data_IF_203384828292
#
_entry.id   IF_203384828292
#
_cell.length_a   1.000
_cell.length_b   1.000
_cell.length_c   1.000
_cell.angle_alpha   90.00
_cell.angle_beta   90.00
_cell.angle_gamma   90.00
#
_symmetry.space_group_name_H-M   'P 1'
#
loop_
_entity.id
_entity.type
_entity.pdbx_description
1 polymer ?
#
# COMPACT_ATOMS: atom_id res chain seq x y z
N UNK A 1 16.91 52.22 20.46
CA UNK A 1 17.89 53.08 20.94
C UNK A 1 17.55 53.33 22.33
N UNK A 2 17.91 52.80 23.32
CA UNK A 2 17.87 52.97 24.78
C UNK A 2 16.27 52.80 26.20
N UNK A 3 16.46 52.78 27.06
CA UNK A 3 16.91 51.59 27.77
C UNK A 3 16.08 51.26 29.10
N UNK A 4 16.64 50.15 29.77
CA UNK A 4 16.27 49.58 31.13
C UNK A 4 15.80 50.93 32.28
N UNK A 5 15.44 50.37 33.32
CA UNK A 5 15.36 50.67 34.78
C UNK A 5 14.46 49.56 35.25
N UNK A 6 14.64 48.85 36.59
CA UNK A 6 16.28 48.14 37.10
C UNK A 6 16.34 46.71 37.92
N UNK A 7 16.60 46.12 38.12
CA UNK A 7 17.52 46.34 39.38
C UNK A 7 16.50 46.41 40.67
N UNK A 8 16.75 45.51 41.85
CA UNK A 8 18.32 44.78 42.52
C UNK A 8 17.23 43.80 43.80
N UNK A 9 17.68 43.05 44.17
CA UNK A 9 19.01 42.01 44.48
C UNK A 9 18.68 41.04 45.68
N UNK A 10 19.21 40.23 46.14
CA UNK A 10 20.68 39.14 46.00
C UNK A 10 20.74 37.77 47.14
N UNK A 11 21.49 37.12 47.15
CA UNK A 11 22.03 35.68 47.89
C UNK A 11 20.89 35.13 48.16
N UNK A 12 21.68 33.50 48.27
CA UNK A 12 22.74 32.88 48.64
C UNK A 12 22.34 31.52 49.36
N UNK A 13 22.96 30.50 49.39
CA UNK A 13 24.41 29.94 50.08
C UNK A 13 25.06 28.40 49.55
N UNK A 14 25.91 28.40 49.51
CA UNK A 14 26.15 27.06 49.16
C UNK A 14 26.39 25.80 50.82
N UNK A 15 26.43 24.65 50.49
CA UNK A 15 27.25 23.84 50.67
C UNK A 15 27.33 22.27 50.82
N UNK A 16 28.10 21.69 49.93
CA UNK A 16 28.62 20.16 50.39
C UNK A 16 27.93 19.27 50.44
N UNK A 17 28.33 17.79 49.60
CA UNK A 17 29.12 16.44 50.18
C UNK A 17 28.40 15.55 51.19
N UNK A 18 27.84 14.26 50.78
CA UNK A 18 28.49 12.99 51.65
C UNK A 18 29.12 11.69 50.61
N UNK A 19 29.75 11.31 50.96
CA UNK A 19 30.05 9.57 50.71
C UNK A 19 29.37 8.06 51.12
N UNK A 20 29.40 6.94 50.25
CA UNK A 20 29.56 5.78 51.20
C UNK A 20 28.21 5.08 51.04
N UNK A 21 28.01 3.85 50.78
CA UNK A 21 28.60 2.94 50.46
C UNK A 21 28.37 1.62 50.64
N UNK A 22 28.42 0.19 49.77
CA UNK A 22 28.06 -0.88 50.10
C UNK A 22 26.93 -1.78 50.90
N UNK A 23 26.50 -3.07 50.50
CA UNK A 23 26.52 -4.46 51.49
C UNK A 23 25.74 -5.14 50.86
N UNK A 24 26.39 -6.55 50.54
CA UNK A 24 25.83 -7.52 50.13
C UNK A 24 25.29 -8.85 51.21
N UNK A 25 24.26 -8.79 51.08
CA UNK A 25 23.80 -10.15 51.45
C UNK A 25 23.57 -11.57 51.32
N UNK A 26 24.41 -11.98 52.04
CA UNK A 26 24.56 -13.45 51.65
C UNK A 26 23.80 -14.67 52.93
N UNK A 27 22.79 -15.54 52.02
CA UNK A 27 22.03 -16.36 52.70
C UNK A 27 22.20 -17.97 52.77
N UNK A 28 22.43 -18.42 53.62
CA UNK A 28 22.57 -19.82 53.37
C UNK A 28 22.12 -20.63 54.00
N UNK A 29 21.22 -21.53 53.67
CA UNK A 29 20.44 -22.70 54.03
C UNK A 29 20.40 -23.90 53.24
N UNK A 30 20.39 -25.12 54.20
CA UNK A 30 20.84 -26.58 53.90
C UNK A 30 19.62 -27.53 54.09
N UNK A 31 19.73 -28.59 53.03
CA UNK A 31 18.93 -30.02 52.60
C UNK A 31 17.70 -29.62 52.23
N UNK A 32 17.38 -30.86 51.49
CA UNK A 32 15.87 -31.16 51.10
C UNK A 32 15.81 -31.17 49.53
N UNK A 33 16.53 -31.74 48.92
CA UNK A 33 16.63 -31.74 46.81
C UNK A 33 15.04 -32.36 45.94
N UNK A 34 15.20 -31.61 44.80
CA UNK A 34 14.64 -31.83 43.86
C UNK A 34 15.14 -31.32 42.76
N UNK A 35 15.30 -32.06 41.88
CA UNK A 35 16.22 -31.40 40.73
C UNK A 35 15.05 -31.08 39.64
N UNK A 36 14.74 -30.30 39.19
CA UNK A 36 13.86 -29.91 37.91
C UNK A 36 14.57 -29.06 36.90
N UNK A 37 15.01 -29.37 35.76
CA UNK A 37 15.73 -28.80 35.14
C UNK A 37 14.77 -27.63 34.10
N UNK A 38 14.88 -26.36 34.80
CA UNK A 38 13.92 -25.08 34.46
C UNK A 38 15.22 -24.38 33.78
N UNK A 39 15.40 -24.28 32.05
CA UNK A 39 16.00 -23.23 31.52
C UNK A 39 15.52 -22.47 31.67
N UNK A 40 16.06 -21.11 32.33
CA UNK A 40 15.69 -19.89 31.15
C UNK A 40 16.23 -19.30 31.03
N UNK A 41 15.37 -18.39 30.21
CA UNK A 41 16.02 -16.98 29.04
C UNK A 41 15.42 -16.61 29.08
N UNK A 42 15.94 -15.30 30.22
CA UNK A 42 15.80 -13.96 30.32
C UNK A 42 16.92 -12.88 29.27
N UNK A 43 16.06 -12.79 28.54
CA UNK A 43 17.05 -11.85 27.84
C UNK A 43 16.76 -10.54 28.13
N UNK A 44 17.52 -9.03 28.10
CA UNK A 44 17.55 -7.91 28.63
C UNK A 44 17.06 -7.06 27.69
N UNK A 45 15.98 -6.32 27.92
CA UNK A 45 15.51 -4.66 27.91
C UNK A 45 16.91 -4.18 27.49
N UNK A 46 17.36 -3.88 26.18
CA UNK A 46 18.36 -2.81 26.04
C UNK A 46 18.18 -2.03 24.49
N UNK A 47 17.84 -0.78 24.53
CA UNK A 47 17.31 0.30 23.77
C UNK A 47 17.97 0.12 21.86
N UNK A 48 18.04 -0.13 20.69
CA UNK A 48 18.32 0.69 19.82
C UNK A 48 17.13 0.34 18.75
N UNK A 49 16.70 1.44 18.64
CA UNK A 49 15.27 1.71 17.75
C UNK A 49 15.44 1.75 16.18
N UNK A 50 16.00 0.59 15.90
CA UNK A 50 15.82 0.18 14.44
C UNK A 50 15.02 -1.62 13.97
N UNK A 51 15.23 -2.16 15.25
CA UNK A 51 14.92 -3.66 14.44
C UNK A 51 13.27 -4.09 14.96
N UNK A 52 12.44 -3.09 15.03
CA UNK A 52 10.26 -3.22 14.47
C UNK A 52 10.31 -3.07 12.80
N UNK A 53 11.49 -2.55 12.33
CA UNK A 53 11.16 -2.79 10.89
C UNK A 53 11.36 -4.09 10.03
N UNK A 54 12.62 -4.63 10.63
CA UNK A 54 13.11 -5.79 9.88
C UNK A 54 12.03 -7.20 10.58
N UNK A 55 11.48 -7.26 11.90
CA UNK A 55 10.56 -8.32 12.23
C UNK A 55 9.12 -8.35 11.04
N UNK A 56 8.97 -7.46 10.46
CA UNK A 56 8.14 -7.21 9.79
C UNK A 56 8.35 -7.84 7.81
N UNK A 57 9.72 -8.44 7.91
CA UNK A 57 10.37 -9.07 6.47
C UNK A 57 10.45 -10.76 6.27
N UNK A 58 10.49 -10.80 7.83
CA UNK A 58 11.11 -12.33 7.61
C UNK A 58 9.82 -13.72 7.69
N UNK A 59 8.81 -12.85 8.14
CA UNK A 59 7.44 -14.40 7.94
C UNK A 59 6.60 -14.24 6.47
N UNK A 60 7.10 -14.07 6.14
CA UNK A 60 6.35 -14.23 4.82
C UNK A 60 7.07 -15.63 3.87
N UNK A 61 6.92 -16.65 4.81
CA UNK A 61 6.70 -18.07 4.49
C UNK A 61 4.69 -17.78 4.36
N UNK A 62 4.54 -18.50 2.95
CA UNK A 62 2.97 -18.20 3.11
C UNK A 62 2.02 -18.73 4.18
N UNK A 63 1.62 -17.63 4.29
CA UNK A 63 0.87 -18.30 5.36
C UNK A 63 -0.70 -18.98 5.22
N UNK A 64 -0.66 -19.50 6.13
CA UNK A 64 -1.84 -21.26 6.02
C UNK A 64 -3.31 -20.30 5.96
N UNK A 65 -3.05 -19.25 6.72
CA UNK A 65 -4.42 -18.31 6.03
C UNK A 65 -4.62 -18.10 4.48
N UNK A 66 -4.02 -17.57 3.95
CA UNK A 66 -4.02 -16.83 2.78
C UNK A 66 -4.13 -17.97 1.71
N UNK A 67 -3.38 -19.09 1.56
CA UNK A 67 -4.31 -20.36 1.14
C UNK A 67 -5.23 -20.28 1.41
N UNK A 68 -5.57 -21.29 2.36
CA UNK A 68 -7.10 -21.03 2.62
C UNK A 68 -8.26 -20.24 2.30
N UNK A 69 -7.76 -19.06 2.81
CA UNK A 69 -8.88 -18.04 1.99
C UNK A 69 -8.67 -18.01 0.15
N UNK A 70 -7.84 -17.98 -0.40
CA UNK A 70 -7.74 -18.82 -1.56
C UNK A 70 -8.39 -19.97 -2.10
N UNK A 71 -8.44 -20.91 -1.37
CA UNK A 71 -9.00 -22.56 -1.64
C UNK A 71 -10.38 -22.24 -1.23
N UNK A 72 -11.12 -20.96 -0.36
CA UNK A 72 -12.20 -21.36 -0.17
C UNK A 72 -13.03 -20.28 -1.51
N UNK A 73 -12.71 -19.29 -1.57
CA UNK A 73 -13.17 -18.51 -3.00
C UNK A 73 -13.30 -19.40 -4.12
N UNK A 74 -11.93 -19.90 -4.16
CA UNK A 74 -12.21 -20.90 -5.62
C UNK A 74 -12.65 -21.52 -5.69
N UNK A 75 -13.77 -22.11 -4.88
CA UNK A 75 -14.86 -23.51 -5.12
C UNK A 75 -16.13 -22.78 -5.08
N UNK A 76 -16.54 -21.69 -5.83
CA UNK A 76 -17.52 -20.89 -6.21
C UNK A 76 -17.79 -20.33 -8.24
N UNK A 77 -18.72 -21.66 -8.94
CA UNK A 77 -18.75 -21.22 -10.02
C UNK A 77 -19.41 -19.91 -10.36
N UNK A 78 -20.51 -19.76 -9.43
CA UNK A 78 -21.10 -18.19 -9.45
C UNK A 78 -20.60 -17.49 -9.08
N UNK A 79 -19.55 -16.92 -8.44
CA UNK A 79 -18.83 -15.83 -8.22
C UNK A 79 -18.20 -15.04 -9.22
N UNK A 80 -18.74 -13.78 -9.31
CA UNK A 80 -18.08 -12.82 -10.40
C UNK A 80 -16.92 -12.36 -10.10
N UNK A 81 -16.46 -12.95 -9.09
CA UNK A 81 -15.14 -12.38 -8.47
C UNK A 81 -13.85 -13.07 -8.74
N UNK A 82 -14.39 -14.25 -9.16
CA UNK A 82 -12.92 -15.51 -9.59
C UNK A 82 -12.79 -15.99 -11.44
N UNK A 83 -14.03 -15.08 -11.75
CA UNK A 83 -13.42 -14.27 -13.66
C UNK A 83 -12.80 -13.15 -13.46
N UNK A 84 -12.31 -12.15 -12.38
CA UNK A 84 -11.40 -11.17 -12.39
C UNK A 84 -10.31 -10.75 -13.43
N UNK A 85 -10.41 -11.62 -14.54
CA UNK A 85 -9.03 -11.90 -15.52
C UNK A 85 -7.90 -12.12 -15.09
N UNK A 86 -7.47 -11.87 -13.69
CA UNK A 86 -6.24 -12.44 -12.98
C UNK A 86 -5.72 -13.82 -12.93
N UNK A 87 -4.55 -14.53 -13.23
CA UNK A 87 -4.69 -16.00 -12.87
C UNK A 87 -4.17 -16.27 -11.51
N UNK A 88 -4.53 -17.36 -10.79
CA UNK A 88 -4.00 -17.36 -9.18
C UNK A 88 -2.84 -17.12 -8.69
N UNK A 89 -1.74 -17.18 -9.48
CA UNK A 89 -0.30 -16.61 -9.67
C UNK A 89 0.11 -15.21 -9.56
N UNK A 90 -0.93 -14.69 -9.97
CA UNK A 90 -1.45 -13.14 -10.20
C UNK A 90 -1.73 -12.62 -9.25
N UNK A 91 -2.66 -13.23 -8.87
CA UNK A 91 -3.51 -12.87 -7.42
C UNK A 91 -2.56 -13.36 -5.87
N UNK A 92 -1.99 -14.22 -6.11
CA UNK A 92 -0.39 -14.03 -5.16
C UNK A 92 0.84 -13.24 -5.10
N UNK A 93 1.08 -12.57 -6.36
CA UNK A 93 1.36 -11.61 -6.13
C UNK A 93 1.33 -10.43 -6.03
N UNK A 94 -0.43 -9.90 -6.18
CA UNK A 94 -1.27 -8.76 -5.83
C UNK A 94 -1.56 -9.14 -4.17
N UNK A 95 -1.60 -10.45 -3.58
CA UNK A 95 -2.12 -10.29 -2.23
C UNK A 95 -1.39 -10.14 -1.67
N UNK A 96 0.33 -11.13 -1.45
CA UNK A 96 1.75 -10.23 -1.19
C UNK A 96 2.01 -8.90 -0.78
N UNK A 97 1.77 -8.11 -2.12
CA UNK A 97 1.88 -6.91 -1.81
C UNK A 97 0.68 -5.98 -1.50
N UNK A 98 -0.27 -6.50 -1.49
CA UNK A 98 -1.52 -5.69 -0.64
C UNK A 98 -0.87 -6.34 0.75
N UNK A 99 -1.06 -7.05 0.99
CA UNK A 99 -0.74 -7.48 2.50
C UNK A 99 0.79 -6.80 3.24
N UNK A 100 1.50 -6.07 2.30
CA UNK A 100 2.99 -5.53 2.72
C UNK A 100 2.88 -4.14 2.71
N UNK A 101 1.51 -3.68 2.01
CA UNK A 101 1.02 -1.96 1.74
C UNK A 101 -0.12 -1.24 2.82
N UNK A 102 -0.23 -0.16 3.61
CA UNK A 102 -1.16 0.47 4.62
C UNK A 102 -2.39 0.77 3.49
N UNK A 103 -1.76 1.49 2.75
CA UNK A 103 -2.20 1.92 1.66
C UNK A 103 -2.45 1.42 0.02
N UNK A 104 -3.69 1.40 -0.54
CA UNK A 104 -3.97 0.81 -1.62
C UNK A 104 -4.77 2.11 -2.68
N UNK A 105 -4.38 2.28 -4.09
CA UNK A 105 -5.47 3.08 -4.86
C UNK A 105 -5.65 2.22 -6.06
N UNK A 106 -6.53 1.71 -6.42
CA UNK A 106 -7.23 1.00 -7.30
C UNK A 106 -8.07 1.95 -8.82
N UNK A 107 -7.45 1.80 -9.91
CA UNK A 107 -8.47 1.80 -11.12
C UNK A 107 -8.78 0.65 -11.56
N UNK A 108 -9.84 0.73 -11.39
CA UNK A 108 -10.73 -0.71 -12.08
C UNK A 108 -10.65 -1.47 -10.67
N UNK A 109 -12.15 -1.74 -10.47
CA UNK A 109 -11.87 -1.88 -8.98
C UNK A 109 -12.88 -3.75 -9.02
N UNK A 110 -12.65 -4.89 -8.29
CA UNK A 110 -13.47 -6.26 -8.17
C UNK A 110 -12.45 -7.32 -7.27
N UNK A 111 -12.29 -8.40 -7.61
CA UNK A 111 -11.51 -9.43 -6.59
C UNK A 111 -10.28 -8.49 -5.82
N UNK A 112 -9.21 -7.52 -6.80
CA UNK A 112 -8.12 -7.25 -5.98
C UNK A 112 -9.03 -6.56 -4.30
N UNK A 113 -10.07 -5.61 -4.79
CA UNK A 113 -10.60 -4.89 -3.60
C UNK A 113 -11.26 -5.80 -2.67
N UNK A 114 -11.69 -6.95 -2.83
CA UNK A 114 -11.96 -8.34 -1.90
C UNK A 114 -10.90 -8.47 -1.55
N UNK A 115 -9.57 -8.91 -1.80
CA UNK A 115 -8.51 -9.10 -1.62
C UNK A 115 -8.13 -8.04 -0.82
N UNK A 116 -8.04 -7.05 -0.85
CA UNK A 116 -7.49 -5.71 -0.19
C UNK A 116 -8.59 -5.84 1.67
N UNK A 117 -9.50 -5.99 1.28
CA UNK A 117 -10.48 -6.53 2.65
C UNK A 117 -9.86 -7.37 3.40
N UNK A 118 -9.62 -8.50 2.91
CA UNK A 118 -8.81 -10.15 3.54
C UNK A 118 -8.02 -9.50 3.63
N UNK A 119 -6.87 -9.05 3.70
CA UNK A 119 -5.49 -8.85 3.98
C UNK A 119 -5.56 -7.76 4.78
N UNK A 120 -6.49 -7.11 5.15
CA UNK A 120 -6.45 -5.95 6.23
C UNK A 120 -5.96 -4.78 5.72
N UNK A 121 -5.57 -4.37 4.63
CA UNK A 121 -5.41 -3.36 4.21
C UNK A 121 -5.98 -1.76 4.40
N UNK A 122 -4.77 -0.81 5.24
CA UNK A 122 -5.61 0.10 6.12
C UNK A 122 -6.23 1.57 5.35
N UNK A 123 -5.89 1.67 4.50
CA UNK A 123 -6.81 3.17 3.54
C UNK A 123 -6.98 2.29 2.23
N UNK A 124 -8.13 2.10 1.48
CA UNK A 124 -8.36 1.88 0.08
C UNK A 124 -9.30 2.98 -0.32
N UNK A 125 -8.94 3.51 -1.64
CA UNK A 125 -9.41 4.11 -2.30
C UNK A 125 -9.84 3.45 -3.98
N UNK A 126 -10.69 3.40 -4.72
CA UNK A 126 -10.87 2.39 -5.59
C UNK A 126 -12.29 2.93 -6.40
N UNK A 127 -11.62 3.07 -8.35
CA UNK A 127 -12.39 4.19 -8.74
C UNK A 127 -12.70 3.40 -10.17
N UNK A 128 -13.86 2.99 -10.45
CA UNK A 128 -14.70 2.46 -11.55
C UNK A 128 -15.60 2.86 -12.41
N UNK A 129 -15.84 2.84 -13.69
CA UNK A 129 -16.79 3.30 -15.14
C UNK A 129 -17.77 2.34 -15.28
N UNK A 130 -18.28 1.06 -14.09
CA UNK A 130 -19.39 0.48 -14.50
C UNK A 130 -20.29 0.62 -12.98
N UNK A 131 -20.79 2.22 -13.08
CA UNK A 131 -21.71 2.12 -11.58
C UNK A 131 -22.73 1.16 -11.15
N UNK A 132 -23.34 0.18 -12.00
CA UNK A 132 -23.90 -1.20 -11.09
C UNK A 132 -22.45 -1.85 -10.54
N UNK A 133 -21.09 -2.04 -10.93
CA UNK A 133 -20.40 -3.02 -9.96
C UNK A 133 -19.72 -2.26 -8.99
N UNK A 134 -19.54 -0.27 -9.22
CA UNK A 134 -19.35 -0.05 -8.31
C UNK A 134 -20.32 0.08 -6.51
N UNK A 135 -21.59 -0.06 -7.05
CA UNK A 135 -22.25 -0.51 -6.28
C UNK A 135 -21.79 -2.63 -5.14
N UNK A 136 -22.09 -3.01 -6.55
CA UNK A 136 -21.69 -4.33 -5.72
C UNK A 136 -20.27 -4.62 -5.23
N UNK A 137 -19.62 -3.92 -5.67
CA UNK A 137 -17.95 -4.14 -4.72
C UNK A 137 -18.55 -3.26 -3.42
N UNK A 138 -18.83 -1.35 -3.20
CA UNK A 138 -19.33 -1.21 -2.01
C UNK A 138 -19.93 -2.38 -1.26
N UNK A 139 -20.77 -2.96 -1.54
CA UNK A 139 -21.59 -3.73 -0.39
C UNK A 139 -20.92 -5.15 -0.12
N UNK A 140 -19.34 -5.44 -0.58
CA UNK A 140 -18.86 -6.71 -0.36
C UNK A 140 -17.50 -6.14 0.03
N UNK A 141 -16.99 -4.86 0.93
CA UNK A 141 -16.20 -4.15 1.58
C UNK A 141 -16.27 -3.59 2.19
N UNK A 142 -15.29 -3.34 3.10
CA UNK A 142 -15.60 -2.43 4.36
C UNK A 142 -16.00 -0.78 3.90
N UNK A 143 -16.67 -0.54 4.90
CA UNK A 143 -17.64 1.40 4.35
C UNK A 143 -16.56 2.44 4.82
N UNK A 144 -15.31 1.98 5.20
CA UNK A 144 -14.09 2.62 5.50
C UNK A 144 -13.48 3.38 3.84
N UNK A 145 -13.80 2.12 2.92
CA UNK A 145 -13.06 2.11 1.80
C UNK A 145 -13.60 3.12 1.17
N UNK A 146 -13.09 4.32 0.63
CA UNK A 146 -13.35 5.04 -0.82
C UNK A 146 -13.72 4.71 -1.94
N UNK A 147 -14.84 4.09 -2.32
CA UNK A 147 -14.75 3.11 -3.55
C UNK A 147 -16.42 4.40 -4.39
N UNK A 148 -15.41 4.65 -5.51
CA UNK A 148 -16.05 5.56 -6.40
C UNK A 148 -16.92 5.65 -7.88
N UNK A 149 -17.40 6.13 -8.65
CA UNK A 149 -17.70 6.28 -9.67
C UNK A 149 -17.45 7.47 -10.63
N UNK A 150 -16.72 7.08 -11.63
CA UNK A 150 -16.45 8.17 -12.63
C UNK A 150 -17.26 8.08 -14.00
N UNK A 151 -17.77 8.85 -14.20
CA UNK A 151 -18.25 9.06 -15.95
C UNK A 151 -18.05 8.95 -16.90
N UNK A 152 -17.58 8.29 -17.79
CA UNK A 152 -16.91 8.22 -18.84
C UNK A 152 -18.01 8.43 -20.21
N UNK A 153 -18.95 8.23 -19.71
CA UNK A 153 -20.32 8.11 -20.85
C UNK A 153 -20.93 6.60 -20.33
N UNK A 154 -22.33 6.12 -21.21
CA UNK A 154 -22.48 4.80 -21.46
C UNK A 154 -21.63 3.55 -21.57
N UNK A 155 -21.41 2.86 -20.69
CA UNK A 155 -20.51 1.87 -20.34
C UNK A 155 -21.07 0.66 -20.58
N UNK A 156 -20.19 -0.42 -21.92
CA UNK A 156 -20.78 -1.69 -22.11
C UNK A 156 -19.78 -2.86 -20.92
N UNK A 157 -19.28 -4.17 -21.08
CA UNK A 157 -18.78 -5.19 -20.69
C UNK A 157 -17.29 -4.26 -20.35
N UNK A 158 -16.71 -4.67 -18.94
CA UNK A 158 -15.56 -4.25 -18.52
C UNK A 158 -15.37 -2.84 -18.34
N UNK A 159 -16.15 -2.01 -18.24
CA UNK A 159 -16.57 -0.62 -18.16
C UNK A 159 -16.30 0.15 -19.38
N UNK A 160 -16.05 -0.41 -20.49
CA UNK A 160 -15.36 0.30 -22.00
C UNK A 160 -16.71 1.25 -22.43
N UNK A 161 -16.62 2.46 -22.48
CA UNK A 161 -17.65 3.39 -23.59
C UNK A 161 -17.95 2.66 -24.67
N UNK A 162 -19.54 2.87 -24.99
CA UNK A 162 -20.66 2.46 -25.97
C UNK A 162 -19.77 2.99 -27.15
N UNK A 163 -19.60 4.52 -27.58
CA UNK A 163 -18.97 5.75 -27.83
C UNK A 163 -18.50 6.85 -27.53
N UNK A 164 -18.36 7.87 -28.20
CA UNK A 164 -17.32 8.39 -28.07
C UNK A 164 -18.00 9.88 -27.64
N UNK A 165 -19.36 9.54 -27.62
CA UNK A 165 -20.12 10.84 -27.13
C UNK A 165 -19.98 12.08 -25.96
N UNK A 166 -18.88 11.22 -25.12
CA UNK A 166 -18.84 11.79 -23.98
C UNK A 166 -17.15 11.37 -23.36
N UNK A 167 -16.67 11.75 -24.45
CA UNK A 167 -14.83 11.65 -24.47
C UNK A 167 -14.09 12.58 -24.03
N UNK A 168 -14.71 14.10 -23.68
CA UNK A 168 -14.60 15.11 -22.89
C UNK A 168 -13.95 14.93 -21.20
N UNK A 169 -15.07 13.57 -20.73
CA UNK A 169 -15.18 12.91 -19.52
C UNK A 169 -13.78 11.97 -19.41
N UNK A 170 -13.43 11.19 -20.32
CA UNK A 170 -12.11 10.35 -19.80
C UNK A 170 -11.33 10.96 -19.37
N UNK A 171 -10.35 11.60 -19.04
CA UNK A 171 -9.55 12.17 -18.41
C UNK A 171 -9.62 11.66 -17.41
N UNK A 172 -10.65 12.39 -16.68
CA UNK A 172 -10.83 12.49 -15.10
C UNK A 172 -11.01 10.91 -14.95
N UNK A 173 -10.76 9.95 -15.36
CA UNK A 173 -10.70 8.82 -14.93
C UNK A 173 -9.19 8.49 -14.34
N UNK A 174 -8.15 8.75 -15.25
CA UNK A 174 -6.86 8.86 -14.89
C UNK A 174 -6.38 10.11 -13.64
N UNK A 175 -7.39 10.80 -13.62
CA UNK A 175 -7.00 12.21 -12.53
C UNK A 175 -7.86 12.19 -11.31
N UNK A 176 -8.64 11.20 -10.90
CA UNK A 176 -9.43 10.90 -9.97
C UNK A 176 -7.85 10.65 -8.24
N UNK A 177 -7.16 10.50 -8.66
CA UNK A 177 -6.24 10.20 -7.74
C UNK A 177 -5.54 11.22 -7.76
N UNK A 178 -5.93 12.59 -7.83
CA UNK A 178 -5.42 14.01 -7.46
C UNK A 178 -6.48 14.76 -7.01
N UNK A 179 -7.40 13.89 -6.29
CA UNK A 179 -8.22 14.18 -4.82
C UNK A 179 -7.54 13.42 -3.94
N UNK A 180 -6.94 12.89 -3.97
CA UNK A 180 -5.71 12.40 -2.71
C UNK A 180 -4.83 13.22 -1.87
N UNK A 181 -4.63 13.40 -0.96
CA UNK A 181 -3.90 14.48 -0.49
C UNK A 181 -2.30 13.73 -0.55
N UNK A 182 -2.11 12.39 0.02
CA UNK A 182 -1.26 11.77 0.62
C UNK A 182 -1.02 10.37 -0.25
N UNK A 183 0.29 10.60 -1.07
CA UNK A 183 -0.02 8.79 -2.12
C UNK A 183 0.08 7.63 -1.19
N UNK A 184 -0.32 6.90 -2.12
CA UNK A 184 -0.40 5.33 -1.34
C UNK A 184 0.96 4.77 -1.45
N UNK A 185 0.72 3.35 -0.82
CA UNK A 185 2.02 2.64 -0.79
C UNK A 185 2.08 1.90 -2.34
N UNK A 186 0.58 1.54 -2.46
CA UNK A 186 0.99 0.69 -3.92
C UNK A 186 -0.49 0.93 -4.68
N UNK A 187 -0.62 1.10 -5.81
CA UNK A 187 -1.22 1.04 -7.11
C UNK A 187 -1.70 0.24 -7.95
N UNK A 188 -3.10 -0.27 -8.19
CA UNK A 188 -3.44 -0.77 -9.17
C UNK A 188 -3.56 -0.35 -10.69
N UNK A 189 -3.52 -0.55 -11.13
CA UNK A 189 -3.77 -0.16 -12.86
C UNK A 189 -4.60 -1.68 -13.44
N UNK A 190 -5.79 -1.96 -13.17
CA UNK A 190 -6.76 -2.63 -13.64
C UNK A 190 -7.91 -2.23 -14.63
N UNK A 191 -8.10 -0.95 -14.45
CA UNK A 191 -9.48 -0.41 -15.01
C UNK A 191 -9.06 0.36 -16.67
N UNK A 192 -9.85 1.00 -16.62
CA UNK A 192 -9.61 1.39 -18.02
C UNK A 192 -8.43 2.94 -18.67
N UNK A 193 -8.11 3.02 -19.22
CA UNK A 193 -6.95 4.18 -19.84
C UNK A 193 -5.20 3.90 -19.21
N UNK A 194 -5.32 2.43 -19.42
CA UNK A 194 -3.90 1.64 -18.26
C UNK A 194 -2.88 3.05 -18.06
N UNK A 195 -2.34 3.31 -19.51
CA UNK A 195 -0.95 4.32 -19.52
C UNK A 195 -0.85 5.59 -18.89
N UNK A 196 -2.79 6.37 -18.93
CA UNK A 196 -2.44 7.02 -18.11
C UNK A 196 -2.59 7.25 -16.41
N UNK A 197 -3.37 6.05 -16.34
CA UNK A 197 -3.65 5.93 -14.79
C UNK A 197 -2.24 5.44 -14.26
N UNK A 198 -1.40 4.67 -15.35
CA UNK A 198 0.36 4.35 -14.43
C UNK A 198 1.07 5.74 -14.43
N UNK A 199 1.07 6.02 -15.43
CA UNK A 199 1.59 7.87 -15.53
C UNK A 199 0.90 8.81 -14.43
N UNK A 200 -0.21 8.65 -14.48
CA UNK A 200 -0.89 9.22 -12.86
C UNK A 200 -0.25 9.02 -11.32
N UNK A 201 -0.15 7.61 -11.74
CA UNK A 201 0.03 6.46 -10.24
C UNK A 201 1.43 7.09 -9.93
N UNK A 202 2.58 7.41 -10.96
CA UNK A 202 3.78 7.70 -10.98
C UNK A 202 4.00 8.82 -10.56
N UNK A 203 3.18 9.59 -10.73
CA UNK A 203 3.39 11.09 -10.82
C UNK A 203 2.53 10.92 -9.33
N UNK A 204 1.39 10.57 -8.63
CA UNK A 204 1.18 11.11 -7.61
C UNK A 204 2.00 10.10 -6.20
N UNK A 205 2.37 9.31 -6.69
CA UNK A 205 3.69 8.69 -5.75
C UNK A 205 5.25 8.97 -5.25
N UNK A 206 5.66 10.26 -6.79
CA UNK A 206 6.56 10.80 -6.74
C UNK A 206 7.90 9.99 -6.44
N UNK A 207 9.34 10.77 -6.17
CA UNK A 207 10.06 9.67 -5.84
C UNK A 207 9.92 9.14 -4.65
N UNK A 208 8.92 8.58 -3.92
CA UNK A 208 8.72 7.57 -3.03
C UNK A 208 9.17 6.32 -3.42
N UNK A 209 9.40 5.19 -2.57
CA UNK A 209 9.17 3.33 -2.66
C UNK A 209 7.70 3.28 -2.85
N UNK A 210 6.69 3.98 -4.00
CA UNK A 210 5.68 3.64 -4.43
C UNK A 210 5.79 3.34 -5.58
N UNK A 211 4.99 1.85 -5.69
CA UNK A 211 4.40 0.93 -6.67
C UNK A 211 3.45 1.02 -7.70
N UNK A 212 3.79 1.12 -8.41
CA UNK A 212 2.63 0.46 -9.92
C UNK A 212 2.09 -0.54 -10.29
N UNK A 213 0.88 -1.61 -9.87
CA UNK A 213 0.92 -2.94 -10.76
C UNK A 213 0.39 -2.71 -12.09
N UNK A 214 0.33 -2.79 -13.12
CA UNK A 214 -0.33 -2.96 -14.54
C UNK A 214 -0.40 -4.22 -14.56
N UNK A 215 -2.07 -4.93 -14.95
CA UNK A 215 -2.43 -5.80 -15.49
C UNK A 215 -2.68 -5.46 -17.25
N UNK A 216 -2.61 -6.32 -17.60
CA UNK A 216 -2.43 -6.77 -19.13
C UNK A 216 -1.29 -6.32 -19.95
N UNK A 217 0.20 -6.42 -18.54
CA UNK A 217 1.07 -5.62 -19.27
C UNK A 217 1.97 -6.18 -20.54
N UNK A 218 1.36 -7.22 -21.19
CA UNK A 218 2.31 -7.99 -22.16
C UNK A 218 2.07 -7.07 -23.24
N UNK A 219 0.71 -5.94 -23.48
CA UNK A 219 0.12 -5.01 -25.05
C UNK A 219 1.24 -4.50 -24.92
N UNK A 220 1.65 -4.18 -26.14
CA UNK A 220 2.78 -3.44 -26.52
C UNK A 220 2.20 -1.96 -26.51
N UNK A 221 0.91 -1.27 -26.77
CA UNK A 221 0.56 -0.08 -26.27
C UNK A 221 1.15 0.45 -24.29
N UNK A 222 1.30 -0.71 -23.95
CA UNK A 222 1.50 -0.22 -22.13
C UNK A 222 3.37 -0.22 -21.94
N UNK A 223 3.87 -1.01 -23.03
CA UNK A 223 5.38 -0.65 -23.18
C UNK A 223 6.00 0.63 -22.99
N UNK A 224 5.72 1.46 -23.45
CA UNK A 224 5.70 2.77 -23.32
C UNK A 224 6.16 3.13 -22.05
N UNK A 225 5.41 2.86 -21.22
CA UNK A 225 5.79 3.01 -19.51
C UNK A 225 7.22 2.62 -19.10
N UNK A 226 8.34 1.76 -19.78
CA UNK A 226 9.50 1.47 -19.21
C UNK A 226 10.02 2.48 -19.93
N UNK A 227 9.53 4.05 -20.35
CA UNK A 227 10.88 5.12 -20.47
C UNK A 227 10.44 5.77 -19.26
N UNK A 228 9.65 5.80 -18.35
CA UNK A 228 9.35 6.31 -17.31
C UNK A 228 9.29 5.63 -15.97
N UNK A 229 9.34 4.21 -16.14
CA UNK A 229 9.61 3.21 -15.00
C UNK A 229 9.99 2.01 -15.79
N UNK A 230 10.98 1.35 -14.16
CA UNK A 230 11.57 0.17 -14.44
C UNK A 230 10.64 -1.26 -13.98
N UNK A 231 10.65 -2.01 -14.64
CA UNK A 231 9.84 -3.09 -14.50
C UNK A 231 10.90 -4.41 -13.48
N UNK A 232 10.15 -4.21 -11.91
CA UNK A 232 11.06 -4.41 -11.19
C UNK A 232 10.36 -6.22 -10.65
N UNK A 233 9.16 -6.40 -11.27
CA UNK A 233 8.71 -7.77 -10.42
C UNK A 233 7.70 -8.10 -11.69
N UNK A 234 7.67 -9.23 -12.38
CA UNK A 234 6.79 -9.35 -13.25
C UNK A 234 5.99 -10.83 -13.50
N UNK A 235 5.14 -11.40 -13.19
CA UNK A 235 4.05 -12.55 -12.89
C UNK A 235 2.72 -12.94 -14.01
N UNK A 236 2.91 -13.40 -15.09
CA UNK A 236 2.26 -13.33 -16.14
C UNK A 236 1.88 -11.89 -17.02
N UNK A 237 0.40 -11.41 -16.96
CA UNK A 237 0.16 -10.41 -17.55
C UNK A 237 0.32 -9.19 -16.18
N UNK A 238 0.92 -8.97 -15.32
CA UNK A 238 0.87 -8.33 -14.03
C UNK A 238 2.15 -7.82 -13.66
N UNK A 239 2.30 -6.59 -14.34
CA UNK A 239 3.90 -6.28 -14.16
C UNK A 239 3.57 -5.24 -12.87
N UNK A 240 4.73 -5.27 -11.93
CA UNK A 240 5.36 -4.02 -11.17
C UNK A 240 6.21 -3.34 -11.28
N UNK A 241 5.45 -1.92 -11.63
CA UNK A 241 6.48 -0.77 -12.01
C UNK A 241 7.01 0.13 -10.95
N UNK A 242 8.31 0.30 -10.98
CA UNK A 242 8.43 1.77 -10.11
C UNK A 242 9.09 2.49 -10.57
N UNK A 243 8.91 4.03 -10.19
CA UNK A 243 9.51 5.30 -11.02
C UNK A 243 11.09 5.30 -11.43
N UNK A 244 11.04 5.52 -12.36
CA UNK A 244 12.91 6.05 -12.72
C UNK A 244 12.95 7.02 -11.97
N UNK A 245 14.49 7.31 -11.13
CA UNK A 245 14.67 8.62 -10.70
C UNK A 245 15.22 9.59 -11.46
N UNK A 246 15.71 9.29 -12.68
CA UNK A 246 15.86 9.78 -13.94
C UNK A 246 14.18 10.20 -14.55
N UNK A 247 13.64 9.94 -14.39
CA UNK A 247 12.12 10.53 -14.87
C UNK A 247 11.27 11.87 -14.06
N UNK A 248 10.64 12.64 -15.12
CA UNK A 248 10.70 14.01 -14.97
C UNK A 248 8.94 13.79 -14.64
N UNK A 249 8.62 14.81 -13.61
CA UNK A 249 7.14 14.85 -14.28
C UNK A 249 6.38 15.70 -15.18
N UNK A 250 7.58 16.16 -16.21
CA UNK A 250 7.52 16.39 -17.47
C UNK A 250 6.85 15.48 -18.45
N UNK A 251 7.61 14.77 -17.98
CA UNK A 251 7.40 13.17 -19.26
C UNK A 251 6.37 12.58 -18.38
N UNK A 252 6.06 12.56 -17.23
CA UNK A 252 4.88 11.64 -16.34
C UNK A 252 3.56 12.07 -17.19
N UNK A 253 3.12 13.79 -16.79
CA UNK A 253 2.22 15.00 -17.25
C UNK A 253 2.57 14.58 -18.91
N UNK A 254 3.14 14.25 -19.71
CA UNK A 254 3.53 14.57 -21.22
C UNK A 254 2.79 12.69 -21.52
N UNK A 255 3.04 12.14 -21.33
CA UNK A 255 2.79 10.70 -21.25
C UNK A 255 0.89 10.73 -20.91
N UNK A 256 0.59 10.84 -19.36
CA UNK A 256 -0.89 10.67 -19.28
C UNK A 256 -1.75 11.71 -19.96
N UNK A 257 -1.04 13.02 -20.83
CA UNK A 257 -1.91 13.46 -21.69
C UNK A 257 -1.94 13.14 -22.94
N UNK A 258 -0.93 12.29 -23.78
CA UNK A 258 -0.82 11.38 -24.63
C UNK A 258 -2.20 10.17 -25.02
N UNK A 259 -1.88 9.76 -23.42
CA UNK A 259 -2.95 8.31 -23.73
C UNK A 259 -4.59 8.78 -22.75
N UNK A 260 -4.75 10.15 -22.42
CA UNK A 260 -5.81 9.89 -21.74
C UNK A 260 -7.24 9.71 -22.63
N UNK A 261 -7.05 9.37 -23.55
CA UNK A 261 -8.15 8.68 -24.72
C UNK A 261 -8.12 7.53 -24.99
N UNK A 262 -6.95 6.79 -24.79
CA UNK A 262 -6.37 5.52 -25.00
C UNK A 262 -7.04 4.53 -24.32
N UNK A 263 -8.25 3.23 -25.04
CA UNK A 263 -8.82 2.80 -24.14
C UNK A 263 -8.07 1.66 -23.39
N UNK A 264 -7.30 0.96 -24.43
CA UNK A 264 -6.73 -0.91 -24.34
C UNK A 264 -5.39 -0.95 -25.05
#
# INVERSE_FOLDING_TARGET
>A
RKANHGMISSRGVMRKNHRNDSWGGFLKSRNGGLVLVVVSAIISLVVVGHSLVTWRKESYQTDSRLSEIFLKEKYNDDNPFTGGGMTPEEQEVLTRLYAASNSVFEWGIGSSTIIAAQVGVERLTGVDSALPWVKEVRERVPSKYNISYVNIGEVKKWGRPVNETHRDLWPDYALEVEKEQEPFDLYLVDGRFRVACAASALLHGGQKDSRVLVHDFERESYQVLLKVADNIEQQGKLAVLHRKATASDNELISLRLKYKFDLD
#
